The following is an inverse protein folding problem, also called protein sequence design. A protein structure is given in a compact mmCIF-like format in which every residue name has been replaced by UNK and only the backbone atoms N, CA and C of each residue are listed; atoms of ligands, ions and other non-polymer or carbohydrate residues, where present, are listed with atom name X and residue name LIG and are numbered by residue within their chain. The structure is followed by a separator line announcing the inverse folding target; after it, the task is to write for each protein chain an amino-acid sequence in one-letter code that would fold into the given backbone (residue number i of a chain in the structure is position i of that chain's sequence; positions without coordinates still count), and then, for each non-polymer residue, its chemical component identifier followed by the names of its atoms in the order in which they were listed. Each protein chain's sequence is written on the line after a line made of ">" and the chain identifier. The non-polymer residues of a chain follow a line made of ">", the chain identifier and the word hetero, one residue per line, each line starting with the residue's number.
data_IF_395763236139
#
_entry.id   IF_395763236139
#
_cell.length_a   1.000
_cell.length_b   1.000
_cell.length_c   1.000
_cell.angle_alpha   90.00
_cell.angle_beta   90.00
_cell.angle_gamma   90.00
#
_symmetry.space_group_name_H-M   'P 1'
#
loop_
_entity.id
_entity.type
_entity.pdbx_description
1 polymer ?
#
# COMPACT_ATOMS: atom_id res chain seq x y z
N UNK A 1 -13.46 0.93 15.03
CA UNK A 1 -12.10 1.72 14.22
C UNK A 1 -11.15 1.24 14.90
N UNK A 2 -9.92 0.09 14.38
CA UNK A 2 -8.67 -0.01 15.38
C UNK A 2 -7.86 0.58 14.44
N UNK A 3 -7.18 1.80 15.63
CA UNK A 3 -6.37 2.38 15.42
C UNK A 3 -4.85 2.01 14.60
N UNK A 4 -4.46 0.38 14.77
CA UNK A 4 -3.75 0.19 14.37
C UNK A 4 -3.49 -0.42 13.26
N UNK A 5 -4.32 -0.43 11.87
CA UNK A 5 -4.15 -1.01 10.80
C UNK A 5 -3.29 -0.12 9.51
N UNK A 6 -2.70 0.75 10.16
CA UNK A 6 -2.43 1.75 8.97
C UNK A 6 -0.87 2.41 9.44
N UNK A 7 -0.10 2.23 10.32
CA UNK A 7 1.30 2.36 11.05
C UNK A 7 2.01 2.40 10.05
N UNK A 8 2.27 1.75 8.85
CA UNK A 8 2.47 1.83 7.87
C UNK A 8 2.91 2.31 6.30
N UNK A 9 1.46 3.09 6.71
CA UNK A 9 1.15 3.85 5.67
C UNK A 9 1.65 5.36 6.06
N UNK A 10 2.42 6.17 4.67
CA UNK A 10 2.00 5.87 3.43
C UNK A 10 3.36 4.55 3.31
N UNK A 11 3.36 4.55 1.72
CA UNK A 11 4.24 3.44 1.35
C UNK A 11 5.50 4.29 1.58
N UNK A 12 6.74 3.57 2.08
CA UNK A 12 8.21 4.51 1.37
C UNK A 12 8.25 3.78 0.51
N UNK A 13 9.14 4.85 -0.39
CA UNK A 13 9.83 5.04 -1.52
C UNK A 13 11.17 4.79 -1.41
N UNK A 14 12.03 3.21 -1.68
CA UNK A 14 13.04 1.96 -1.42
C UNK A 14 13.81 2.57 -2.83
N UNK A 15 13.07 3.29 -4.07
CA UNK A 15 14.16 3.60 -5.37
C UNK A 15 13.22 4.05 -6.52
N UNK A 16 14.05 4.70 -7.16
CA UNK A 16 12.94 4.93 -8.10
C UNK A 16 14.00 4.62 -9.76
N UNK A 17 13.23 3.71 -10.52
CA UNK A 17 13.95 2.74 -11.73
C UNK A 17 14.34 4.22 -12.45
N UNK A 18 14.72 3.76 -13.52
CA UNK A 18 15.34 4.82 -14.81
C UNK A 18 14.34 5.17 -15.92
N UNK A 19 12.95 4.33 -15.68
CA UNK A 19 11.87 4.91 -16.31
C UNK A 19 10.89 5.60 -15.41
N UNK A 20 11.42 5.69 -14.66
CA UNK A 20 10.80 6.92 -13.33
C UNK A 20 9.70 5.75 -12.31
N UNK A 21 9.81 4.99 -12.45
CA UNK A 21 9.02 4.29 -11.98
C UNK A 21 9.11 4.07 -10.14
N UNK A 22 8.20 4.21 -9.01
CA UNK A 22 8.49 3.95 -8.19
C UNK A 22 8.84 2.73 -7.78
N UNK A 23 10.04 2.27 -6.21
CA UNK A 23 9.66 0.89 -5.96
C UNK A 23 9.51 1.13 -4.41
N UNK A 24 8.89 0.61 -3.53
CA UNK A 24 8.04 0.63 -2.73
C UNK A 24 8.99 -0.16 -1.58
N UNK A 25 8.72 -0.01 -0.17
CA UNK A 25 9.46 -1.20 0.69
C UNK A 25 8.25 -2.61 0.75
N UNK A 26 9.20 -3.56 1.08
CA UNK A 26 8.10 -4.84 0.86
C UNK A 26 7.26 -5.38 2.02
N UNK A 27 8.12 -4.97 2.94
CA UNK A 27 7.24 -4.60 4.18
C UNK A 27 5.88 -4.52 4.24
N UNK A 28 6.26 -2.55 4.06
CA UNK A 28 4.82 -2.07 3.45
C UNK A 28 3.96 -2.55 2.95
N UNK A 29 4.42 -3.01 1.54
CA UNK A 29 3.78 -3.71 0.70
C UNK A 29 2.76 -5.04 1.45
N UNK A 30 3.94 -5.65 1.43
CA UNK A 30 3.06 -6.85 2.32
C UNK A 30 1.45 -6.22 3.27
N UNK A 31 2.29 -5.67 4.30
CA UNK A 31 0.88 -5.39 5.41
C UNK A 31 -0.52 -4.70 4.75
N UNK A 32 -0.24 -3.43 3.82
CA UNK A 32 -0.61 -3.04 2.85
C UNK A 32 -2.12 -4.19 1.84
N UNK A 33 -1.80 -5.43 1.40
CA UNK A 33 -2.28 -6.50 0.96
C UNK A 33 -2.82 -7.16 2.03
N UNK A 34 -1.92 -7.13 3.22
CA UNK A 34 -3.03 -7.84 4.43
C UNK A 34 -3.96 -7.59 4.69
N UNK A 35 -3.99 -5.97 4.67
CA UNK A 35 -5.29 -4.86 5.38
C UNK A 35 -6.18 -5.07 4.24
N UNK A 36 -5.91 -5.05 2.74
CA UNK A 36 -6.82 -5.19 1.65
C UNK A 36 -7.53 -6.33 1.83
N UNK A 37 -6.94 -7.92 2.86
CA UNK A 37 -7.91 -8.87 2.06
C UNK A 37 -8.65 -8.66 3.68
N UNK A 38 -8.87 -8.32 4.78
CA UNK A 38 -9.83 -8.10 5.44
C UNK A 38 -11.18 -7.56 5.14
N UNK A 39 -11.91 -8.58 5.56
CA UNK A 39 -13.46 -8.57 5.33
C UNK A 39 -13.93 -6.77 5.68
N UNK A 40 -14.59 -6.21 4.23
CA UNK A 40 -15.22 -5.12 4.38
C UNK A 40 -13.96 -4.16 4.59
N UNK A 41 -12.93 -4.36 3.75
CA UNK A 41 -11.44 -3.44 3.94
C UNK A 41 -11.78 -2.60 2.07
N UNK A 42 -11.93 -1.60 2.23
CA UNK A 42 -11.56 -0.80 1.30
C UNK A 42 -10.47 -0.48 0.37
N UNK A 43 -10.15 -1.71 -0.77
CA UNK A 43 -9.10 -2.18 -1.60
C UNK A 43 -8.09 -0.07 -1.90
N UNK A 44 -9.62 0.64 -2.58
CA UNK A 44 -9.55 1.95 -3.19
C UNK A 44 -9.17 3.01 -1.68
N UNK A 45 -9.50 2.79 -0.54
CA UNK A 45 -9.49 3.46 0.68
C UNK A 45 -8.15 3.15 0.99
N UNK A 46 -7.14 1.92 0.88
CA UNK A 46 -6.53 1.83 1.44
C UNK A 46 -5.25 2.19 0.53
N UNK A 47 -5.29 1.93 -0.91
CA UNK A 47 -4.54 2.67 -1.95
C UNK A 47 -3.94 3.63 -2.04
N UNK A 48 -5.73 5.08 -1.46
CA UNK A 48 -5.34 6.30 -1.54
C UNK A 48 -4.35 6.44 -0.04
N UNK A 49 -4.81 6.08 0.72
CA UNK A 49 -3.91 6.21 2.56
C UNK A 49 -2.35 5.46 2.30
N UNK A 50 -2.54 4.77 1.46
CA UNK A 50 -1.06 4.21 1.24
C UNK A 50 -0.24 5.48 -0.26
N UNK A 51 -0.96 5.83 -0.86
CA UNK A 51 -0.30 7.09 -1.50
C UNK A 51 0.01 6.02 -2.97
N UNK A 52 -0.82 4.84 -2.86
CA UNK A 52 -0.24 4.14 -4.82
C UNK A 52 -1.89 3.77 -5.22
N UNK A 53 -1.75 3.85 -6.18
CA UNK A 53 -2.80 3.35 -7.63
C UNK A 53 -3.87 2.26 -7.12
N UNK A 54 -4.68 1.97 -6.90
CA UNK A 54 -4.94 0.40 -6.46
C UNK A 54 -4.76 -0.29 -7.42
N UNK A 55 -5.03 -0.04 -8.52
CA UNK A 55 -4.34 -1.24 -9.98
C UNK A 55 -3.12 -1.85 -9.18
N UNK A 56 -2.08 -1.03 -8.57
CA UNK A 56 -0.66 -2.19 -8.77
C UNK A 56 -1.03 -2.86 -7.52
N UNK A 57 -2.20 -3.05 -6.97
CA UNK A 57 -2.76 -4.44 -5.45
C UNK A 57 -3.31 -5.39 -5.70
N UNK A 58 -3.06 -5.55 -7.61
CA UNK A 58 -4.25 -6.29 -8.20
C UNK A 58 -3.56 -6.97 -9.49
N UNK A 59 -2.23 -6.82 -9.16
CA UNK A 59 -1.41 -7.17 -10.60
C UNK A 59 -0.37 -8.16 -9.89
#
# INVERSE_FOLDING_TARGET
>A
MTQNEVDFLPLRVTGVTAAGKRKFDAEGKRKLIDACLQPGASIAGLALKAGVNANQLHK
#
